data_IF_188716555298
#
_entry.id   IF_188716555298
#
_cell.length_a   1.000
_cell.length_b   1.000
_cell.length_c   1.000
_cell.angle_alpha   90.00
_cell.angle_beta   90.00
_cell.angle_gamma   90.00
#
_symmetry.space_group_name_H-M   'P 1'
#
loop_
_entity.id
_entity.type
_entity.pdbx_description
1 polymer ?
#
# COMPACT_ATOMS: atom_id res chain seq x y z
N UNK A 1 -11.20 7.46 -26.28
CA UNK A 1 -11.87 5.73 -25.92
C UNK A 1 -10.56 5.03 -26.21
N UNK A 2 -10.06 4.41 -24.78
CA UNK A 2 -9.20 3.66 -24.43
C UNK A 2 -10.38 2.22 -25.33
N UNK A 3 -9.19 1.81 -26.44
CA UNK A 3 -9.34 0.36 -26.99
C UNK A 3 -9.56 -0.84 -26.22
N UNK A 4 -10.23 -1.62 -26.31
CA UNK A 4 -9.78 -3.70 -25.92
C UNK A 4 -8.74 -3.71 -26.03
N UNK A 5 -7.95 -3.65 -26.85
CA UNK A 5 -6.33 -3.85 -27.65
C UNK A 5 -5.29 -2.71 -26.84
N UNK A 6 -5.55 -2.17 -26.29
CA UNK A 6 -5.18 -1.30 -25.07
C UNK A 6 -5.20 -1.80 -24.09
N UNK A 7 -6.03 -2.14 -23.63
CA UNK A 7 -6.12 -2.95 -22.41
C UNK A 7 -5.51 -4.10 -22.18
N UNK A 8 -5.57 -5.19 -23.61
CA UNK A 8 -5.31 -6.59 -23.33
C UNK A 8 -3.57 -6.40 -23.92
N UNK A 9 -2.59 -5.04 -24.29
CA UNK A 9 -1.32 -4.77 -24.58
C UNK A 9 -0.64 -4.52 -22.90
N UNK A 10 -1.36 -3.96 -22.47
CA UNK A 10 -1.17 -3.87 -20.90
C UNK A 10 -1.38 -5.01 -20.20
N UNK A 11 -2.17 -5.74 -20.12
CA UNK A 11 -2.54 -6.74 -19.63
C UNK A 11 -1.87 -8.15 -19.72
N UNK A 12 -0.91 -8.45 -21.09
CA UNK A 12 0.01 -9.01 -21.60
C UNK A 12 1.29 -9.00 -20.62
N UNK A 13 1.51 -7.73 -20.22
CA UNK A 13 2.81 -6.81 -19.86
C UNK A 13 2.66 -7.30 -18.32
N UNK A 14 1.47 -7.34 -17.54
CA UNK A 14 1.59 -7.88 -16.30
C UNK A 14 1.19 -9.04 -15.87
N UNK A 15 0.88 -10.13 -16.61
CA UNK A 15 0.99 -11.38 -16.43
C UNK A 15 2.25 -12.39 -16.78
N UNK A 16 3.04 -11.43 -17.55
CA UNK A 16 4.38 -11.90 -18.33
C UNK A 16 5.15 -11.71 -17.02
N UNK A 17 5.80 -13.68 -16.29
CA UNK A 17 6.80 -13.14 -15.26
C UNK A 17 8.22 -12.97 -16.31
N UNK A 18 8.60 -12.64 -17.31
CA UNK A 18 9.57 -11.86 -18.19
C UNK A 18 10.06 -10.91 -18.07
N UNK A 19 8.65 -10.09 -17.47
CA UNK A 19 8.66 -8.46 -17.36
C UNK A 19 9.59 -8.43 -15.71
N UNK A 20 10.35 -7.61 -15.73
CA UNK A 20 11.30 -6.78 -14.77
C UNK A 20 9.65 -6.04 -13.74
N UNK A 21 9.78 -6.56 -12.67
CA UNK A 21 8.57 -5.96 -11.71
C UNK A 21 8.42 -4.96 -11.56
N UNK A 22 9.01 -3.94 -11.94
CA UNK A 22 8.89 -2.18 -12.33
C UNK A 22 8.15 -2.00 -13.34
N UNK A 23 8.08 -2.93 -14.38
CA UNK A 23 6.96 -2.84 -15.56
C UNK A 23 5.61 -3.25 -15.17
N UNK A 24 5.72 -4.52 -14.47
CA UNK A 24 4.46 -4.78 -14.34
C UNK A 24 3.86 -4.09 -13.34
N UNK A 25 4.06 -3.77 -12.31
CA UNK A 25 3.30 -2.32 -11.34
C UNK A 25 3.04 -1.24 -12.33
N UNK A 26 3.70 -0.65 -13.14
CA UNK A 26 3.40 0.09 -14.38
C UNK A 26 2.18 -0.51 -15.24
N UNK A 27 2.26 -1.24 -15.56
CA UNK A 27 1.26 -2.37 -16.40
C UNK A 27 0.09 -2.08 -15.25
N UNK A 28 0.15 -2.56 -13.97
CA UNK A 28 -1.06 -2.80 -12.98
C UNK A 28 -1.71 -1.40 -12.62
N UNK A 29 -0.97 -0.15 -12.23
CA UNK A 29 -1.60 0.66 -12.16
C UNK A 29 -1.98 1.43 -13.31
N UNK A 30 -1.86 1.34 -14.96
CA UNK A 30 -2.43 1.16 -15.54
C UNK A 30 -4.07 0.70 -15.70
N UNK A 31 -3.86 -0.54 -15.84
CA UNK A 31 -5.27 -1.44 -15.81
C UNK A 31 -6.11 -0.45 -14.50
N UNK A 32 -5.74 -0.14 -13.46
CA UNK A 32 -6.08 0.41 -12.31
C UNK A 32 -7.13 1.88 -12.58
N UNK A 33 -5.55 2.58 -13.66
CA UNK A 33 -6.69 3.66 -14.36
C UNK A 33 -7.58 3.57 -15.12
N UNK A 34 -7.43 2.65 -15.86
CA UNK A 34 -8.10 2.41 -17.36
C UNK A 34 -9.29 1.59 -16.71
N UNK A 35 -9.70 1.09 -15.98
CA UNK A 35 -10.73 0.16 -15.44
C UNK A 35 -11.40 -0.75 -16.35
N UNK A 36 -12.71 -1.53 -15.82
CA UNK A 36 -13.73 -1.82 -16.73
C UNK A 36 -13.54 -3.67 -16.33
N UNK A 37 -14.20 -4.45 -17.01
CA UNK A 37 -14.24 -6.03 -16.73
C UNK A 37 -13.12 -6.46 -17.81
N UNK A 38 -12.46 -6.34 -18.72
CA UNK A 38 -11.30 -6.79 -19.72
C UNK A 38 -10.01 -6.46 -18.00
N UNK A 39 -10.43 -5.07 -17.91
CA UNK A 39 -8.50 -4.34 -16.77
C UNK A 39 -8.75 -5.51 -15.63
N UNK A 40 -10.01 -5.85 -14.79
CA UNK A 40 -10.85 -6.85 -13.63
C UNK A 40 -9.46 -8.10 -14.13
N UNK A 41 -10.20 -8.71 -15.46
CA UNK A 41 -9.57 -10.03 -15.94
C UNK A 41 -8.48 -10.12 -16.02
N UNK A 42 -7.34 -9.00 -16.58
CA UNK A 42 -5.78 -9.09 -16.33
C UNK A 42 -5.73 -8.81 -15.21
N UNK A 43 -6.35 -7.97 -14.16
CA UNK A 43 -5.43 -7.94 -12.79
C UNK A 43 -5.53 -9.33 -12.12
N UNK A 44 -6.71 -9.99 -12.19
CA UNK A 44 -7.48 -10.95 -11.41
C UNK A 44 -6.35 -12.39 -12.37
N UNK A 45 -5.89 -12.17 -13.48
CA UNK A 45 -4.86 -13.69 -13.73
C UNK A 45 -3.45 -13.69 -13.36
N UNK A 46 -3.71 -12.53 -12.82
CA UNK A 46 -2.12 -12.00 -12.17
C UNK A 46 -1.70 -12.62 -10.48
N UNK A 47 -3.17 -13.20 -9.97
CA UNK A 47 -2.76 -13.70 -8.57
C UNK A 47 -1.72 -15.00 -8.41
N UNK A 48 -1.58 -15.32 -9.73
CA UNK A 48 -0.77 -16.60 -9.48
C UNK A 48 0.66 -17.00 -9.50
N UNK A 49 1.12 -15.18 -9.51
CA UNK A 49 2.25 -14.69 -9.28
C UNK A 49 2.90 -15.31 -7.82
N UNK A 50 4.55 -15.61 -8.08
CA UNK A 50 5.72 -15.93 -7.39
C UNK A 50 5.58 -14.44 -6.33
N UNK A 51 5.14 -13.61 -6.81
CA UNK A 51 5.55 -11.96 -5.96
C UNK A 51 4.62 -11.82 -5.06
N UNK A 52 4.44 -12.28 -3.90
CA UNK A 52 3.56 -11.79 -2.97
C UNK A 52 3.48 -10.19 -2.96
N UNK A 53 4.38 -9.16 -3.32
CA UNK A 53 4.03 -8.02 -3.10
C UNK A 53 3.29 -7.86 -4.39
N UNK A 54 3.86 -8.17 -5.04
CA UNK A 54 2.53 -8.28 -6.58
C UNK A 54 1.17 -8.30 -6.22
N UNK A 55 1.01 -9.49 -5.94
CA UNK A 55 -0.43 -10.18 -5.86
C UNK A 55 -1.17 -8.99 -4.21
N UNK A 56 -0.50 -9.04 -3.59
CA UNK A 56 -1.01 -7.58 -2.60
C UNK A 56 -1.54 -6.31 -3.47
N UNK A 57 -0.91 -5.97 -4.20
CA UNK A 57 -0.81 -4.93 -5.09
C UNK A 57 -1.92 -4.69 -6.18
N UNK A 58 -1.83 -6.09 -6.97
CA UNK A 58 -3.18 -6.92 -7.17
C UNK A 58 -4.32 -6.00 -6.57
N UNK A 59 -4.62 -7.33 -5.62
CA UNK A 59 -5.97 -6.83 -4.69
C UNK A 59 -6.21 -5.62 -4.22
N UNK A 60 -5.06 -4.65 -3.98
CA UNK A 60 -5.55 -2.89 -3.59
C UNK A 60 -5.96 -2.31 -4.90
N UNK A 61 -5.53 -2.58 -6.22
CA UNK A 61 -5.99 -1.58 -7.16
C UNK A 61 -7.49 -2.53 -7.40
N UNK A 62 -7.92 -3.86 -7.41
CA UNK A 62 -9.07 -4.20 -7.21
C UNK A 62 -9.94 -3.10 -6.11
N UNK A 63 -9.54 -2.83 -4.88
CA UNK A 63 -10.07 -2.43 -4.23
C UNK A 63 -10.08 -1.00 -4.47
N UNK A 64 -9.34 -0.26 -4.73
CA UNK A 64 -9.55 1.04 -5.21
C UNK A 64 -10.34 1.25 -6.41
N UNK A 65 -10.42 0.52 -7.22
CA UNK A 65 -11.62 0.23 -8.35
C UNK A 65 -12.99 0.49 -8.08
N UNK A 66 -13.48 0.26 -7.15
CA UNK A 66 -14.40 0.17 -6.69
C UNK A 66 -15.82 -0.56 -7.56
N UNK A 67 -15.19 -1.24 -8.22
CA UNK A 67 -15.58 -2.25 -9.16
C UNK A 67 -16.37 -3.80 -8.74
N UNK A 68 -17.51 -3.95 -7.99
CA UNK A 68 -18.45 -5.03 -7.84
C UNK A 68 -18.07 -6.68 -8.48
N UNK A 69 -17.62 -6.06 -9.91
CA UNK A 69 -16.53 -7.08 -10.46
C UNK A 69 -15.75 -7.96 -9.89
N UNK A 70 -14.99 -7.57 -9.47
CA UNK A 70 -13.48 -7.82 -9.14
C UNK A 70 -14.20 -8.22 -7.51
N UNK A 71 -15.15 -8.07 -6.67
CA UNK A 71 -15.52 -9.29 -5.70
C UNK A 71 -15.57 -10.80 -5.68
N UNK A 72 -15.88 -12.04 -6.61
CA UNK A 72 -15.67 -13.26 -6.57
C UNK A 72 -14.03 -13.44 -6.94
N UNK A 73 -12.89 -12.89 -7.19
CA UNK A 73 -11.39 -12.93 -7.35
C UNK A 73 -11.11 -12.71 -5.66
N UNK A 74 -11.45 -11.60 -5.21
CA UNK A 74 -11.06 -11.12 -3.74
C UNK A 74 -11.71 -11.91 -2.82
N UNK A 75 -12.59 -12.44 -3.18
CA UNK A 75 -13.11 -13.79 -2.19
C UNK A 75 -12.74 -15.22 -2.30
N UNK A 76 -12.57 -15.27 -3.15
CA UNK A 76 -11.11 -16.73 -3.64
C UNK A 76 -9.89 -16.18 -3.10
N UNK A 77 -9.13 -15.00 -3.11
CA UNK A 77 -7.93 -14.88 -2.39
C UNK A 77 -8.03 -14.66 -0.92
N UNK A 78 -8.98 -13.99 -0.38
CA UNK A 78 -9.20 -14.08 1.56
C UNK A 78 -9.31 -15.41 1.82
N UNK A 79 -10.09 -16.76 0.81
CA UNK A 79 -10.26 -17.73 1.14
C UNK A 79 -9.10 -18.63 1.38
N UNK A 80 -8.11 -18.60 0.04
CA UNK A 80 -7.45 -19.38 -0.04
C UNK A 80 -5.91 -19.27 1.04
N UNK A 81 -5.94 -20.40 1.96
CA UNK A 81 -4.87 -20.35 3.25
C UNK A 81 -3.78 -20.48 2.28
N UNK A 82 -3.27 -20.65 1.01
CA UNK A 82 -2.25 -21.25 0.51
C UNK A 82 -1.52 -19.65 0.27
N UNK A 83 -2.11 -18.56 0.13
CA UNK A 83 -1.81 -17.06 -0.29
C UNK A 83 -1.06 -16.45 1.39
N UNK A 84 -0.17 -15.60 1.19
CA UNK A 84 0.30 -14.77 2.31
C UNK A 84 -0.37 -14.51 3.08
N UNK A 85 -0.08 -14.14 4.41
CA UNK A 85 -0.81 -13.28 5.21
C UNK A 85 -1.16 -12.02 4.49
N UNK A 86 -0.41 -10.98 4.09
CA UNK A 86 -0.35 -9.53 3.36
C UNK A 86 -1.39 -9.81 1.71
N UNK A 87 -1.52 -11.19 1.71
CA UNK A 87 -2.09 -10.98 0.16
C UNK A 87 -3.84 -11.02 0.52
N UNK A 88 -3.83 -11.91 1.66
CA UNK A 88 -5.27 -12.43 2.41
C UNK A 88 -5.51 -10.67 2.58
N UNK A 89 -4.99 -9.73 3.69
CA UNK A 89 -5.64 -8.84 4.08
C UNK A 89 -5.61 -8.37 3.02
N UNK A 90 -4.94 -7.43 2.14
CA UNK A 90 -5.71 -6.41 1.04
C UNK A 90 -6.82 -7.09 0.65
N UNK A 91 -6.95 -8.11 0.18
CA UNK A 91 -8.06 -8.79 -0.73
C UNK A 91 -9.12 -8.57 0.38
N UNK A 92 -8.96 -9.08 1.74
CA UNK A 92 -10.18 -8.41 2.65
C UNK A 92 -10.42 -6.98 2.97
N UNK A 93 -9.69 -5.99 2.98
CA UNK A 93 -9.61 -4.94 2.37
C UNK A 93 -10.04 -4.27 1.39
N UNK A 94 -9.68 -4.75 -0.14
CA UNK A 94 -10.47 -4.60 -1.33
C UNK A 94 -11.63 -4.75 -1.20
N UNK A 95 -12.12 -5.70 -0.22
CA UNK A 95 -13.95 -5.68 -0.65
C UNK A 95 -14.62 -4.93 0.71
N UNK A 96 -13.98 -4.46 1.73
CA UNK A 96 -14.58 -3.38 2.32
C UNK A 96 -14.41 -1.86 1.24
N UNK A 97 -13.67 -2.04 0.47
CA UNK A 97 -12.98 -0.68 -0.17
C UNK A 97 -13.99 -0.45 -1.71
N UNK A 98 -14.46 -1.62 -2.16
CA UNK A 98 -15.58 -1.70 -2.79
C UNK A 98 -17.03 -1.34 -2.04
N UNK A 99 -16.90 -1.62 -1.09
CA UNK A 99 -18.48 -0.58 -0.19
C UNK A 99 -19.49 -1.97 -1.12
N UNK A 100 -19.44 -2.51 -1.60
CA UNK A 100 -20.89 -3.51 -1.73
C UNK A 100 -21.14 -4.23 -0.26
N UNK A 101 -22.54 -4.48 0.09
CA UNK A 101 -22.99 -4.62 1.12
C UNK A 101 -22.93 -6.25 1.25
N UNK A 102 -22.89 -7.00 0.06
CA UNK A 102 -23.24 -8.57 -0.49
C UNK A 102 -21.76 -9.01 0.65
N UNK A 103 -20.74 -8.70 0.39
CA UNK A 103 -20.00 -9.44 1.22
C UNK A 103 -19.35 -9.10 2.57
N UNK A 104 -20.36 -8.70 2.93
CA UNK A 104 -20.71 -8.21 4.64
C UNK A 104 -20.42 -9.38 5.93
N UNK A 105 -21.44 -10.74 4.89
CA UNK A 105 -21.43 -11.80 5.85
C UNK A 105 -19.79 -12.71 5.57
N UNK A 106 -19.46 -12.77 4.54
CA UNK A 106 -17.75 -13.42 4.27
C UNK A 106 -17.14 -12.53 5.29
N UNK A 107 -17.02 -11.11 5.01
CA UNK A 107 -16.27 -10.19 6.04
C UNK A 107 -16.29 -11.08 7.34
N UNK A 108 -17.41 -11.20 7.92
CA UNK A 108 -17.63 -11.48 9.52
C UNK A 108 -16.97 -12.73 9.71
N UNK A 109 -17.29 -13.78 8.90
CA UNK A 109 -16.65 -14.90 8.80
C UNK A 109 -15.14 -14.97 9.42
N UNK A 110 -14.81 -14.08 8.63
CA UNK A 110 -12.93 -14.10 8.59
C UNK A 110 -12.51 -12.96 9.45
N UNK A 111 -13.69 -12.28 9.87
CA UNK A 111 -13.06 -11.50 11.67
C UNK A 111 -12.50 -12.23 12.79
N UNK A 112 -12.64 -13.46 12.52
CA UNK A 112 -12.26 -14.72 13.54
C UNK A 112 -11.20 -15.33 12.91
N UNK A 113 -10.30 -14.94 11.51
CA UNK A 113 -9.37 -15.97 11.11
C UNK A 113 -8.69 -15.92 12.10
N UNK A 114 -7.70 -17.54 12.01
CA UNK A 114 -6.39 -17.78 12.99
C UNK A 114 -5.55 -16.69 12.49
N UNK A 115 -4.88 -16.09 11.48
CA UNK A 115 -4.33 -14.95 10.63
C UNK A 115 -4.97 -13.64 11.41
N UNK A 116 -3.97 -13.15 12.44
CA UNK A 116 -4.43 -11.66 13.28
C UNK A 116 -4.60 -10.53 11.83
N UNK A 117 -3.82 -10.52 10.99
CA UNK A 117 -3.36 -9.44 10.14
C UNK A 117 -5.34 -9.31 9.20
N UNK A 118 -5.58 -10.67 8.76
CA UNK A 118 -7.07 -11.16 7.83
C UNK A 118 -8.16 -10.87 9.10
N UNK A 119 -8.13 -11.41 10.07
CA UNK A 119 -9.20 -10.97 10.89
C UNK A 119 -9.22 -9.42 11.77
N UNK A 120 -8.33 -8.76 11.59
CA UNK A 120 -8.75 -7.54 11.88
C UNK A 120 -8.82 -6.64 10.51
N UNK A 121 -8.14 -6.96 10.01
CA UNK A 121 -8.60 -6.08 8.46
C UNK A 121 -10.34 -6.52 8.01
N UNK A 122 -10.40 -7.63 8.05
CA UNK A 122 -11.92 -8.05 7.98
C UNK A 122 -13.16 -7.51 9.11
N UNK A 123 -12.57 -7.19 10.29
CA UNK A 123 -12.96 -6.47 11.19
C UNK A 123 -13.09 -4.97 10.72
N UNK A 124 -12.31 -4.11 10.48
CA UNK A 124 -11.88 -2.45 9.55
C UNK A 124 -13.30 -3.08 8.39
N UNK A 125 -12.89 -3.98 7.77
CA UNK A 125 -13.80 -3.54 6.39
C UNK A 125 -15.17 -3.93 6.91
N UNK A 126 -15.99 -4.87 7.95
CA UNK A 126 -17.15 -4.98 8.44
C UNK A 126 -17.19 -3.28 8.91
N UNK A 127 -17.05 -2.97 10.19
CA UNK A 127 -17.19 -1.56 10.85
C UNK A 127 -17.38 -0.04 9.51
N UNK A 128 -16.29 -0.76 8.28
CA UNK A 128 -16.49 0.32 7.11
C UNK A 128 -17.82 0.58 6.48
N UNK A 129 -18.53 -0.79 6.27
CA UNK A 129 -19.52 -1.27 6.01
C UNK A 129 -20.64 -0.87 6.25
N UNK A 130 -20.71 -0.69 7.95
CA UNK A 130 -21.75 -0.61 8.70
C UNK A 130 -22.07 0.81 8.81
N UNK A 131 -20.59 1.30 8.80
CA UNK A 131 -20.56 3.16 8.86
C UNK A 131 -21.33 3.45 7.04
N UNK A 132 -20.78 3.01 5.76
CA UNK A 132 -21.55 3.01 4.79
C UNK A 132 -23.10 3.58 4.42
N UNK A 133 -23.73 2.17 5.44
CA UNK A 133 -25.07 1.77 5.34
C UNK A 133 -25.77 2.59 5.82
N UNK A 134 -25.10 3.58 7.49
CA UNK A 134 -25.61 4.59 8.25
C UNK A 134 -25.55 5.88 7.86
N UNK A 135 -24.49 6.22 6.66
CA UNK A 135 -24.75 7.28 6.29
C UNK A 135 -24.93 7.62 4.73
N UNK A 136 -25.61 6.66 4.47
CA UNK A 136 -26.08 6.05 2.95
C UNK A 136 -27.04 7.63 2.59
N UNK A 137 -26.65 8.04 1.66
CA UNK A 137 -27.18 9.45 1.36
C UNK A 137 -26.73 10.74 1.91
N UNK A 138 -25.84 10.92 2.24
CA UNK A 138 -24.38 12.04 2.86
C UNK A 138 -23.45 12.13 1.87
N UNK A 139 -23.46 13.42 0.66
CA UNK A 139 -22.17 13.36 0.27
C UNK A 139 -20.98 12.90 0.92
N UNK A 140 -19.89 11.75 0.78
CA UNK A 140 -18.95 11.79 1.57
C UNK A 140 -17.63 13.03 0.98
N UNK A 141 -17.25 13.49 2.01
CA UNK A 141 -16.40 14.68 1.77
C UNK A 141 -15.03 14.32 1.54
N UNK A 142 -14.74 14.53 0.12
CA UNK A 142 -13.56 14.14 -0.23
C UNK A 142 -12.50 14.99 -0.05
N UNK A 143 -11.60 14.38 0.95
CA UNK A 143 -10.80 14.70 1.77
C UNK A 143 -9.31 14.85 0.95
N UNK A 144 -8.52 15.35 1.21
CA UNK A 144 -6.84 15.86 0.61
C UNK A 144 -6.39 14.62 -0.45
N UNK A 145 -6.84 12.94 0.00
CA UNK A 145 -6.53 12.17 -0.69
C UNK A 145 -7.50 11.42 -1.43
N UNK A 146 -7.16 10.97 -2.88
CA UNK A 146 -7.92 10.30 -3.58
C UNK A 146 -7.79 8.67 -3.40
N UNK A 147 -7.57 8.37 -1.86
CA UNK A 147 -7.52 6.30 -1.94
C UNK A 147 -8.81 6.94 -1.44
N UNK A 148 -9.71 5.56 -1.24
CA UNK A 148 -10.36 5.32 -0.48
C UNK A 148 -9.56 4.43 0.78
N UNK A 149 -9.91 4.92 1.77
CA UNK A 149 -9.50 4.15 3.04
C UNK A 149 -10.23 3.09 3.58
N UNK A 150 -9.88 2.38 4.38
CA UNK A 150 -10.30 1.74 5.65
C UNK A 150 -11.55 1.74 6.27
N UNK A 151 -11.13 2.58 7.11
CA UNK A 151 -11.97 4.21 7.51
C UNK A 151 -12.18 5.37 7.25
N UNK A 152 -13.58 5.86 7.28
CA UNK A 152 -13.37 7.58 7.33
C UNK A 152 -12.86 8.38 8.10
N UNK A 153 -12.39 9.54 8.10
CA UNK A 153 -11.51 10.26 9.32
C UNK A 153 -12.32 11.06 10.41
N UNK A 154 -12.17 10.74 11.80
CA UNK A 154 -12.42 10.96 12.48
C UNK A 154 -12.90 13.03 12.89
N UNK A 155 -13.85 13.24 13.17
CA UNK A 155 -14.28 14.93 12.95
C UNK A 155 -13.31 15.50 14.15
N UNK A 156 -13.04 14.99 15.06
CA UNK A 156 -12.04 15.98 15.76
C UNK A 156 -10.98 16.51 14.84
N UNK A 157 -10.33 17.63 15.61
CA UNK A 157 -9.19 18.18 14.12
C UNK A 157 -8.00 19.00 15.25
N UNK A 158 -7.83 18.58 16.71
CA UNK A 158 -7.28 18.76 17.41
C UNK A 158 -6.08 17.93 17.38
N UNK A 159 -4.79 17.72 16.74
CA UNK A 159 -3.79 17.48 16.70
C UNK A 159 -3.50 16.22 18.13
N UNK A 160 -3.53 16.99 19.24
CA UNK A 160 -2.98 16.54 20.38
C UNK A 160 -3.90 15.42 20.92
N UNK A 161 -5.15 15.38 20.83
CA UNK A 161 -6.59 14.66 20.96
C UNK A 161 -6.76 13.40 19.75
N UNK A 162 -5.90 13.74 18.83
CA UNK A 162 -5.97 12.71 17.81
C UNK A 162 -4.79 11.56 17.86
N UNK A 163 -4.21 12.18 18.42
CA UNK A 163 -2.53 11.67 18.95
C UNK A 163 -3.03 10.72 20.08
N UNK A 164 -3.28 11.18 21.21
CA UNK A 164 -4.26 10.42 22.26
C UNK A 164 -4.75 9.35 21.65
N UNK A 165 -6.36 9.71 21.07
CA UNK A 165 -7.05 8.50 20.57
C UNK A 165 -6.34 7.55 19.56
N UNK A 166 -4.92 8.02 18.64
CA UNK A 166 -4.43 6.95 18.04
C UNK A 166 -3.70 5.71 18.80
N UNK A 167 -3.15 6.37 19.69
CA UNK A 167 -2.12 5.29 20.84
C UNK A 167 -2.71 4.86 21.96
N UNK A 168 -3.38 5.29 22.01
CA UNK A 168 -4.65 4.52 23.11
C UNK A 168 -5.16 3.18 22.61
N UNK A 169 -4.52 2.15 23.02
CA UNK A 169 -4.33 0.92 22.86
C UNK A 169 -5.81 0.02 23.26
N UNK A 170 -6.51 0.30 24.46
CA UNK A 170 -7.69 0.31 25.04
C UNK A 170 -8.80 0.70 23.72
N UNK A 171 -8.74 1.63 22.82
CA UNK A 171 -9.73 2.18 21.82
C UNK A 171 -10.30 1.03 20.80
N UNK A 172 -11.23 0.86 20.05
CA UNK A 172 -11.11 -0.08 19.00
C UNK A 172 -10.39 0.31 17.70
N UNK A 173 -10.26 -0.77 17.27
CA UNK A 173 -8.96 -0.33 15.80
C UNK A 173 -9.47 0.71 14.92
N UNK A 174 -10.84 0.18 14.63
CA UNK A 174 -11.89 1.36 13.85
C UNK A 174 -11.30 2.67 14.17
N UNK A 175 -11.64 3.09 15.25
CA UNK A 175 -11.44 4.41 15.85
C UNK A 175 -10.06 4.84 15.48
N UNK A 176 -9.36 4.27 16.22
CA UNK A 176 -7.73 4.42 16.29
C UNK A 176 -7.26 4.71 14.46
N UNK A 177 -7.85 3.91 13.67
CA UNK A 177 -7.59 4.15 12.14
C UNK A 177 -8.50 5.80 11.88
N UNK A 178 -9.40 6.06 12.37
CA UNK A 178 -10.40 7.46 11.73
C UNK A 178 -9.29 8.25 12.03
N UNK A 179 -8.69 8.24 13.54
CA UNK A 179 -7.72 9.23 14.16
C UNK A 179 -6.70 9.57 12.99
N UNK A 180 -5.99 8.30 12.56
CA UNK A 180 -4.88 7.84 11.49
C UNK A 180 -5.24 9.10 10.51
N UNK A 181 -6.12 8.55 9.45
CA UNK A 181 -6.79 9.45 7.95
C UNK A 181 -6.94 10.80 8.74
N UNK A 182 -7.75 11.04 10.12
CA UNK A 182 -7.63 12.62 10.43
C UNK A 182 -6.16 13.31 10.32
N UNK A 183 -5.29 12.70 11.35
CA UNK A 183 -3.67 13.20 11.15
C UNK A 183 -3.51 13.93 10.11
N UNK A 184 -3.50 12.33 9.06
CA UNK A 184 -3.12 12.35 7.36
C UNK A 184 -3.49 13.64 6.78
N UNK A 185 -4.94 13.88 6.68
CA UNK A 185 -5.82 14.69 6.47
C UNK A 185 -5.29 16.29 7.11
N UNK A 186 -5.07 16.58 8.14
CA UNK A 186 -4.61 17.66 8.59
C UNK A 186 -3.03 17.65 8.69
N UNK A 187 -2.22 17.11 8.33
CA UNK A 187 -0.64 16.98 7.92
C UNK A 187 0.07 18.07 8.69
N UNK A 188 1.20 18.61 8.22
CA UNK A 188 2.03 19.05 9.04
C UNK A 188 3.42 18.26 10.04
N UNK A 189 3.91 19.17 10.72
CA UNK A 189 5.03 18.36 12.01
C UNK A 189 4.57 17.72 12.21
N UNK A 190 3.25 18.28 13.35
CA UNK A 190 3.20 17.77 15.00
C UNK A 190 2.28 16.43 14.27
N UNK A 191 1.46 16.62 12.67
CA UNK A 191 0.65 15.23 12.67
C UNK A 191 1.60 14.25 12.37
N UNK A 192 2.37 14.59 11.61
CA UNK A 192 3.45 13.48 10.87
C UNK A 192 4.14 12.91 12.29
N UNK A 193 4.93 13.59 13.20
CA UNK A 193 5.47 13.25 14.53
C UNK A 193 4.09 12.13 15.15
N UNK A 194 3.30 12.95 15.12
CA UNK A 194 2.25 11.69 16.08
C UNK A 194 1.69 10.73 15.38
N UNK A 195 1.23 10.38 13.77
CA UNK A 195 1.70 9.38 13.06
C UNK A 195 2.50 8.66 13.54
N UNK A 196 4.14 8.97 13.47
CA UNK A 196 5.18 8.28 13.42
C UNK A 196 5.19 7.22 14.75
N UNK A 197 4.83 8.13 15.97
CA UNK A 197 4.84 6.95 17.12
C UNK A 197 3.78 6.17 17.07
N UNK A 198 2.88 6.36 16.24
CA UNK A 198 2.22 5.06 16.27
C UNK A 198 3.24 3.42 15.26
N UNK A 199 4.02 3.91 14.87
CA UNK A 199 5.13 2.70 14.34
C UNK A 199 5.39 1.93 15.60
N UNK A 200 5.86 2.49 16.93
CA UNK A 200 6.19 1.97 17.95
C UNK A 200 5.20 1.31 18.62
N UNK A 201 3.84 1.08 18.95
CA UNK A 201 2.69 0.74 19.22
C UNK A 201 1.65 -0.33 18.19
N UNK A 202 0.58 -1.13 18.56
CA UNK A 202 -0.48 -1.49 18.16
C UNK A 202 -0.02 -2.88 17.43
N UNK A 203 -1.20 -3.22 16.17
CA UNK A 203 -0.98 -4.79 15.93
C UNK A 203 0.30 -4.27 14.47
N UNK A 204 1.13 -5.90 13.51
CA UNK A 204 1.54 -5.39 12.48
C UNK A 204 1.07 -4.65 11.44
N UNK A 205 -0.75 -5.15 11.21
CA UNK A 205 -1.53 -4.30 10.41
C UNK A 205 -1.58 -2.66 10.36
N UNK A 206 -1.92 -2.60 11.78
CA UNK A 206 -1.64 -0.97 12.47
C UNK A 206 -0.89 -0.28 12.10
N UNK A 207 0.52 -0.62 12.58
CA UNK A 207 2.23 0.00 12.08
C UNK A 207 2.27 -0.26 10.55
N UNK A 208 1.93 -1.18 9.60
CA UNK A 208 1.74 -0.88 8.46
C UNK A 208 1.01 0.27 7.62
N UNK A 209 -0.01 0.10 8.43
CA UNK A 209 -1.21 1.35 8.05
C UNK A 209 -0.61 2.82 8.17
N UNK A 210 0.15 2.84 9.11
CA UNK A 210 1.16 4.40 9.42
C UNK A 210 1.72 4.18 8.51
N UNK A 211 2.64 3.35 8.25
CA UNK A 211 3.26 3.40 7.09
C UNK A 211 2.85 3.81 5.97
N UNK A 212 2.13 3.81 5.52
CA UNK A 212 0.79 3.67 4.13
C UNK A 212 0.85 5.20 4.63
N UNK A 213 0.30 5.77 4.94
CA UNK A 213 -0.53 6.88 5.54
C UNK A 213 0.97 8.32 5.42
N UNK A 214 1.86 7.91 6.25
CA UNK A 214 3.31 8.66 6.08
C UNK A 214 3.77 8.89 4.47
N UNK A 215 3.58 7.80 4.27
CA UNK A 215 3.96 7.04 2.74
C UNK A 215 3.10 8.52 1.70
N UNK A 216 2.08 8.51 2.32
CA UNK A 216 1.04 9.29 1.42
C UNK A 216 1.31 11.26 1.64
N UNK A 217 1.42 11.11 2.78
CA UNK A 217 1.98 12.64 3.62
C UNK A 217 3.36 13.05 3.27
N UNK A 218 4.07 12.22 3.29
CA UNK A 218 5.07 12.38 2.54
C UNK A 218 5.60 14.06 3.09
N UNK A 219 5.94 14.02 4.61
CA UNK A 219 6.52 15.13 5.29
C UNK A 219 8.32 14.79 5.55
N UNK A 220 8.88 15.80 5.61
CA UNK A 220 10.28 15.85 5.84
C UNK A 220 10.84 15.66 7.32
N UNK A 221 9.58 15.62 7.59
CA UNK A 221 10.46 15.55 9.59
C UNK A 221 10.21 14.44 9.38
N UNK A 222 9.94 13.42 9.36
CA UNK A 222 10.03 11.74 9.60
C UNK A 222 11.71 11.47 8.85
N UNK A 223 12.37 10.91 10.07
CA UNK A 223 13.48 10.78 9.60
C UNK A 223 14.00 9.92 9.06
N UNK A 224 14.32 10.42 7.62
CA UNK A 224 14.87 9.84 6.89
C UNK A 224 16.17 8.90 7.23
N UNK A 225 16.83 8.15 8.36
CA UNK A 225 17.81 7.54 8.08
C UNK A 225 18.86 8.31 8.82
N UNK A 226 20.12 7.99 9.50
CA UNK A 226 21.05 8.57 10.45
C UNK A 226 21.58 10.27 9.68
N UNK A 227 20.52 11.04 10.05
CA UNK A 227 21.16 12.27 10.43
C UNK A 227 21.52 12.82 11.68
N UNK A 228 22.22 13.82 11.80
CA UNK A 228 23.24 14.28 12.71
C UNK A 228 22.43 15.16 13.80
N UNK A 229 20.62 15.14 13.76
CA UNK A 229 20.36 15.40 14.44
C UNK A 229 18.61 14.63 14.83
N UNK A 230 19.25 14.14 15.17
CA UNK A 230 17.79 12.61 15.83
C UNK A 230 18.09 13.11 17.56
N UNK A 231 17.16 13.35 18.25
CA UNK A 231 17.34 13.06 19.83
C UNK A 231 17.10 11.85 20.14
N UNK A 232 17.94 10.85 20.74
CA UNK A 232 18.86 10.06 20.95
C UNK A 232 17.41 8.85 21.27
N UNK A 233 16.58 9.18 21.64
CA UNK A 233 15.46 7.77 21.41
C UNK A 233 14.96 7.27 20.12
N UNK A 234 15.86 7.75 18.88
CA UNK A 234 15.61 7.08 17.55
C UNK A 234 16.19 6.50 16.97
N UNK A 235 17.61 6.76 17.20
CA UNK A 235 18.75 6.23 16.98
C UNK A 235 19.47 4.84 16.99
N UNK A 236 18.26 4.29 18.09
CA UNK A 236 18.75 2.80 18.30
C UNK A 236 17.62 1.60 18.21
N UNK A 237 16.58 1.96 17.95
CA UNK A 237 16.06 0.74 17.37
C UNK A 237 15.59 0.25 15.92
N UNK A 238 16.40 -0.12 15.22
CA UNK A 238 16.04 -0.75 13.65
C UNK A 238 14.90 -1.48 14.14
N UNK A 239 13.71 -0.52 13.81
CA UNK A 239 12.54 -1.57 13.81
C UNK A 239 12.90 -2.96 12.68
N UNK A 240 12.96 -3.55 13.71
CA UNK A 240 12.75 -5.75 13.09
C UNK A 240 11.54 -5.91 12.89
N UNK A 241 10.79 -5.40 11.35
CA UNK A 241 10.03 -6.11 11.01
C UNK A 241 9.92 -7.55 11.04
N UNK A 242 8.72 -8.06 11.14
CA UNK A 242 8.62 -9.86 11.46
C UNK A 242 9.07 -10.34 10.34
N UNK A 243 9.01 -10.21 9.13
CA UNK A 243 8.69 -10.76 7.46
C UNK A 243 10.32 -11.38 7.12
N UNK A 244 10.33 -12.21 8.05
CA UNK A 244 11.14 -13.60 7.15
C UNK A 244 10.52 -14.43 6.90
N UNK A 245 10.84 -14.17 4.97
CA UNK A 245 10.63 -14.88 4.29
C UNK A 245 11.77 -16.42 4.25
N UNK A 246 11.30 -17.28 4.79
CA UNK A 246 11.60 -18.46 4.57
C UNK A 246 10.81 -19.67 3.61
N UNK A 247 11.66 -18.90 2.45
CA UNK A 247 11.72 -20.17 1.13
C UNK A 247 12.52 -21.33 1.63
N UNK A 248 12.25 -22.47 1.88
CA UNK A 248 12.57 -23.67 1.74
C UNK A 248 12.59 -23.87 0.45
N UNK A 249 13.42 -24.06 -0.20
CA UNK A 249 13.79 -25.10 -1.83
C UNK A 249 14.02 -26.25 -1.22
N UNK A 250 13.04 -27.18 -1.49
CA UNK A 250 14.03 -28.92 -1.26
C UNK A 250 15.12 -28.57 -2.49
N UNK A 251 15.74 -29.36 -1.61
CA UNK A 251 17.25 -29.75 -1.94
C UNK A 251 18.87 -29.07 -2.13
N UNK A 252 18.60 -27.91 -1.66
CA UNK A 252 20.32 -27.46 -2.14
C UNK A 252 20.57 -26.63 -1.19
N UNK A 253 22.12 -26.77 -0.30
CA UNK A 253 23.08 -26.05 0.84
C UNK A 253 22.68 -24.45 0.55
N UNK A 254 22.91 -24.02 1.85
CA UNK A 254 22.90 -22.99 1.94
C UNK A 254 24.35 -21.83 1.43
N UNK A 255 24.13 -21.10 0.18
CA UNK A 255 25.42 -20.42 0.02
C UNK A 255 24.65 -18.93 0.00
N UNK A 256 25.33 -18.03 1.03
CA UNK A 256 25.19 -16.41 0.83
C UNK A 256 25.82 -16.00 -0.07
N UNK A 257 25.59 -15.42 -1.55
CA UNK A 257 26.14 -14.58 -1.73
C UNK A 257 25.75 -13.39 -2.00
N UNK A 258 26.64 -12.34 -1.72
CA UNK A 258 26.59 -11.11 -1.27
C UNK A 258 26.47 -10.15 -2.73
N UNK A 259 25.89 -9.84 -3.63
CA UNK A 259 26.30 -9.61 -4.89
C UNK A 259 25.47 -7.96 -4.39
N UNK A 260 26.75 -7.20 -4.28
CA UNK A 260 26.77 -5.94 -4.25
C UNK A 260 28.22 -5.53 -4.68
N UNK A 261 29.02 -5.35 -6.04
CA UNK A 261 29.84 -4.52 -6.17
C UNK A 261 29.65 -4.37 -7.57
N UNK A 262 28.49 -3.59 -7.83
CA UNK A 262 28.67 -2.94 -9.56
C UNK A 262 27.56 -1.65 -9.77
N UNK A 263 26.87 -1.34 -8.56
CA UNK A 263 25.93 -0.84 -9.07
C UNK A 263 25.85 1.07 -7.35
N UNK A 264 27.32 1.40 -7.94
CA UNK A 264 28.31 2.49 -6.75
C UNK A 264 29.33 2.93 -7.48
N UNK A 265 29.14 3.59 -8.66
CA UNK A 265 30.18 4.32 -8.51
C UNK A 265 29.17 5.78 -10.41
N UNK A 266 29.38 6.85 -10.12
CA UNK A 266 29.31 7.82 -11.35
C UNK A 266 30.58 7.79 -12.15
N UNK A 267 30.72 7.54 -13.25
CA UNK A 267 31.97 7.63 -14.24
C UNK A 267 32.16 9.39 -14.00
N UNK A 268 33.58 9.79 -14.39
CA UNK A 268 34.11 11.22 -13.90
C UNK A 268 33.89 11.55 -15.58
N UNK A 269 33.69 12.89 -15.43
CA UNK A 269 33.19 13.85 -16.20
C UNK A 269 34.75 14.17 -17.59
N UNK A 270 34.37 14.11 -18.56
CA UNK A 270 35.74 14.49 -19.53
C UNK A 270 34.80 15.09 -20.55
N UNK A 271 35.57 16.87 -20.80
CA UNK A 271 35.31 18.08 -21.70
C UNK A 271 35.90 17.32 -23.00
N UNK A 272 34.93 17.92 -23.88
CA UNK A 272 35.53 18.49 -24.91
C UNK A 272 34.48 18.32 -26.54
N UNK A 273 34.10 19.24 -27.42
CA UNK A 273 33.88 19.52 -28.52
C UNK A 273 32.34 19.85 -29.37
N UNK A 274 32.13 20.79 -29.37
CA UNK A 274 30.30 21.49 -29.64
C UNK A 274 30.51 21.05 -31.28
N UNK A 275 29.31 21.67 -31.75
CA UNK A 275 27.82 21.50 -31.61
C UNK A 275 26.94 21.24 -32.74
N UNK A 276 25.99 20.28 -32.72
CA UNK A 276 24.93 20.03 -33.47
C UNK A 276 23.24 20.41 -32.95
N UNK A 277 22.68 21.23 -32.69
CA UNK A 277 21.38 21.55 -32.94
C UNK A 277 20.12 20.48 -33.58
N UNK A 278 19.55 20.25 -32.12
CA UNK A 278 17.60 19.77 -32.23
C UNK A 278 17.37 20.61 -30.99
N UNK A 279 16.58 21.56 -31.13
CA UNK A 279 15.74 21.99 -29.95
C UNK A 279 14.84 20.91 -29.83
N UNK A 280 14.01 20.35 -28.65
CA UNK A 280 12.99 20.59 -27.95
C UNK A 280 12.94 19.81 -26.56
N UNK A 281 12.48 21.22 -25.84
CA UNK A 281 11.95 20.81 -23.97
C UNK A 281 12.91 20.44 -23.33
N UNK A 282 14.20 20.86 -23.02
CA UNK A 282 13.78 20.50 -21.25
C UNK A 282 13.14 21.59 -20.58
N UNK A 283 11.63 21.90 -19.54
CA UNK A 283 11.73 21.86 -18.36
C UNK A 283 10.21 21.18 -18.15
N UNK A 284 10.70 20.56 -17.55
CA UNK A 284 9.41 19.77 -16.63
C UNK A 284 10.59 18.80 -15.21
N UNK A 285 10.33 19.80 -14.10
CA UNK A 285 10.45 19.02 -13.35
C UNK A 285 10.19 17.87 -12.68
N UNK A 286 10.70 16.95 -12.80
CA UNK A 286 10.62 15.37 -12.26
C UNK A 286 9.68 15.42 -10.42
N UNK A 287 8.20 15.40 -10.68
CA UNK A 287 8.09 15.13 -9.19
C UNK A 287 7.30 13.66 -9.37
N UNK A 288 8.06 12.62 -8.87
CA UNK A 288 7.40 11.57 -8.41
C UNK A 288 6.26 11.11 -9.32
N UNK A 289 5.69 10.55 -9.43
CA UNK A 289 3.57 9.88 -9.53
C UNK A 289 3.85 9.05 -8.72
N UNK A 290 2.62 9.25 -8.00
CA UNK A 290 2.07 8.27 -7.05
C UNK A 290 2.59 7.09 -7.04
N UNK A 291 2.57 6.35 -8.38
CA UNK A 291 2.76 5.04 -8.02
C UNK A 291 4.52 4.48 -7.94
N UNK A 292 5.41 5.51 -8.02
CA UNK A 292 6.44 5.17 -7.45
C UNK A 292 6.54 5.60 -6.24
N UNK A 293 5.74 5.84 -5.26
CA UNK A 293 5.79 6.18 -4.00
C UNK A 293 5.07 5.22 -3.07
N UNK A 294 3.96 4.86 -3.24
CA UNK A 294 3.47 3.85 -3.13
C UNK A 294 4.50 1.95 -2.93
N UNK A 295 4.76 2.13 -3.95
CA UNK A 295 6.03 0.98 -4.22
C UNK A 295 7.08 1.39 -3.57
N UNK A 296 7.60 2.81 -3.23
CA UNK A 296 8.63 3.12 -2.03
C UNK A 296 8.04 2.94 -0.65
N UNK A 297 6.79 2.86 -0.26
CA UNK A 297 6.58 2.64 1.38
C UNK A 297 6.64 1.26 1.28
N UNK A 298 5.61 0.24 0.82
CA UNK A 298 6.36 -0.73 0.92
C UNK A 298 7.23 -1.64 0.18
N UNK A 299 7.98 -0.97 -0.63
CA UNK A 299 9.90 -1.20 -0.44
C UNK A 299 10.41 -0.82 0.78
N UNK A 300 10.45 0.07 1.60
CA UNK A 300 10.95 0.38 2.85
C UNK A 300 9.88 -0.88 3.80
N UNK A 301 9.02 -1.11 3.57
CA UNK A 301 8.46 -2.40 4.50
C UNK A 301 9.20 -3.74 3.79
N UNK A 302 9.29 -4.07 2.61
CA UNK A 302 10.07 -5.07 2.15
C UNK A 302 11.86 -5.18 2.37
N UNK A 303 12.38 -3.98 2.22
CA UNK A 303 13.78 -3.84 2.48
C UNK A 303 14.62 -4.00 4.36
N UNK A 304 13.54 -3.80 5.18
CA UNK A 304 13.73 -4.26 6.57
C UNK A 304 13.84 -6.04 6.52
N UNK A 305 14.04 -6.54 5.23
CA UNK A 305 14.19 -7.91 5.80
C UNK A 305 15.70 -8.44 5.55
#
# INVERSE_FOLDING_TARGET
MVTEQEVEAVGKMLVDPGQPLQARFRALFTLRGLGGPGAITWISRAFGDDSALLKHELAYCLGQMQDSRAIPVLVDVLRDTCQEPMVRHEAGEALGAIGNPEVLEILKQYSTDPVVEVAETCQLAVRRLEWLQQHSGEPVAQGPYLSVDPAPPAQERDVGQLREMLLDEAQPLFDRYRAMFALRDIGGEEAALALAEGLLCGSALFRHEIGYVLGQLQHEALPCGPTRRTPSAWCGRAVRWPWTCTSTRRGQPSSTQTAWSSCAHPPPEAALGSPLRTSCLNDLTYKPRWSELHLAACLLAALAS
#
